data_IF_447174365608
#
_entry.id   IF_447174365608
#
_cell.length_a   1.000
_cell.length_b   1.000
_cell.length_c   1.000
_cell.angle_alpha   90.00
_cell.angle_beta   90.00
_cell.angle_gamma   90.00
#
_symmetry.space_group_name_H-M   'P 1'
#
loop_
_entity.id
_entity.type
_entity.pdbx_description
1 polymer ?
#
# COMPACT_ATOMS: atom_id res chain seq x y z
N UNK A 1 1.90 -13.21 -13.86
CA UNK A 1 1.04 -12.82 -13.39
C UNK A 1 0.79 -14.45 -12.38
N UNK A 2 0.52 -15.48 -12.70
CA UNK A 2 0.85 -17.03 -11.85
C UNK A 2 0.90 -16.48 -10.45
N UNK A 3 2.73 -16.16 -10.17
CA UNK A 3 3.32 -16.14 -8.94
C UNK A 3 2.29 -15.02 -8.29
N UNK A 4 2.17 -13.52 -8.82
CA UNK A 4 1.35 -12.66 -7.91
C UNK A 4 0.06 -12.77 -7.58
N UNK A 5 -0.68 -13.56 -7.89
CA UNK A 5 -2.11 -14.17 -7.76
C UNK A 5 -1.92 -14.95 -6.87
N UNK A 6 -1.10 -16.23 -7.18
CA UNK A 6 -1.01 -17.01 -5.99
C UNK A 6 -0.27 -16.55 -4.54
N UNK A 7 0.62 -15.41 -4.58
CA UNK A 7 1.07 -14.69 -3.71
C UNK A 7 -0.27 -14.03 -3.10
N UNK A 8 -0.66 -13.20 -3.64
CA UNK A 8 -1.74 -12.32 -2.75
C UNK A 8 -3.10 -12.98 -2.03
N UNK A 9 -3.12 -14.57 -3.14
CA UNK A 9 -4.64 -15.33 -2.18
C UNK A 9 -3.80 -15.60 -0.84
N UNK A 10 -2.60 -16.33 -1.33
CA UNK A 10 -1.91 -16.80 0.36
C UNK A 10 -1.60 -16.05 1.57
N UNK A 11 -1.17 -14.65 1.32
CA UNK A 11 -1.46 -13.64 1.59
C UNK A 11 -2.33 -13.34 2.18
N UNK A 12 -3.45 -12.81 1.68
CA UNK A 12 -4.41 -12.48 2.23
C UNK A 12 -5.58 -13.38 3.35
N UNK A 13 -5.35 -14.56 2.82
CA UNK A 13 -5.79 -15.88 3.80
C UNK A 13 -4.75 -15.99 5.13
N UNK A 14 -3.70 -16.16 5.21
CA UNK A 14 -3.14 -16.26 6.00
C UNK A 14 -2.29 -15.55 6.84
N UNK A 15 -1.72 -14.20 6.48
CA UNK A 15 -0.94 -13.35 7.12
C UNK A 15 -1.77 -12.50 8.98
N UNK A 16 -2.96 -12.82 8.34
CA UNK A 16 -3.06 -12.28 9.47
C UNK A 16 -3.72 -13.68 11.02
N UNK A 17 -3.80 -14.27 10.44
CA UNK A 17 -3.14 -15.73 11.30
C UNK A 17 -1.61 -16.04 11.46
N UNK A 18 -0.97 -15.74 11.02
CA UNK A 18 0.34 -15.54 11.18
C UNK A 18 0.85 -14.37 12.30
N UNK A 19 0.28 -13.18 11.89
CA UNK A 19 0.42 -12.30 12.66
C UNK A 19 0.22 -12.38 14.33
N UNK A 20 -1.49 -13.41 14.24
CA UNK A 20 -1.66 -13.91 15.58
C UNK A 20 -0.79 -15.01 16.29
N UNK A 21 0.57 -15.44 15.39
CA UNK A 21 1.31 -16.62 16.27
C UNK A 21 1.00 -18.04 15.66
N UNK A 22 0.25 -18.06 14.93
CA UNK A 22 0.21 -19.74 13.97
C UNK A 22 1.16 -19.76 13.56
N UNK A 23 1.70 -21.16 13.75
CA UNK A 23 3.29 -21.27 13.41
C UNK A 23 3.18 -21.68 11.88
N UNK A 24 2.05 -22.44 11.22
CA UNK A 24 1.18 -23.39 10.13
C UNK A 24 1.40 -22.01 9.02
N UNK A 25 0.34 -21.27 10.05
CA UNK A 25 0.12 -20.00 8.63
C UNK A 25 1.85 -18.84 8.56
N UNK A 26 2.92 -19.29 9.84
CA UNK A 26 4.03 -18.55 9.35
C UNK A 26 4.93 -19.12 8.50
N UNK A 27 4.85 -21.11 8.20
CA UNK A 27 5.54 -21.21 7.44
C UNK A 27 4.62 -20.85 5.46
N UNK A 28 3.28 -20.78 5.45
CA UNK A 28 2.53 -20.27 4.16
C UNK A 28 2.90 -18.82 4.11
N UNK A 29 3.17 -18.38 5.20
CA UNK A 29 4.00 -16.11 4.94
C UNK A 29 5.33 -16.79 4.34
N UNK A 30 5.95 -17.19 4.76
CA UNK A 30 7.39 -17.28 4.49
C UNK A 30 7.42 -17.90 2.99
N UNK A 31 6.56 -18.90 2.73
CA UNK A 31 6.97 -18.89 1.29
C UNK A 31 6.17 -18.02 0.19
N UNK A 32 4.72 -17.89 1.39
CA UNK A 32 4.45 -16.68 -0.27
C UNK A 32 5.20 -15.09 0.00
N UNK A 33 5.34 -14.94 0.48
CA UNK A 33 6.35 -13.84 0.47
C UNK A 33 8.08 -14.28 -0.99
N UNK A 34 7.99 -15.36 -0.23
CA UNK A 34 9.54 -16.15 -1.42
C UNK A 34 8.72 -15.90 -2.89
N UNK A 35 7.47 -16.40 -3.04
CA UNK A 35 6.75 -16.41 -4.42
C UNK A 35 6.82 -15.11 -5.12
N UNK A 36 5.70 -14.04 -4.07
CA UNK A 36 5.62 -12.82 -4.40
C UNK A 36 6.99 -12.04 -4.65
N UNK A 37 7.79 -12.67 -3.99
CA UNK A 37 9.63 -11.76 -4.48
C UNK A 37 9.92 -12.19 -5.75
N UNK A 38 9.61 -13.10 -6.47
CA UNK A 38 9.54 -13.91 -7.70
C UNK A 38 8.56 -13.21 -8.74
N UNK A 39 7.57 -12.57 -8.15
CA UNK A 39 7.07 -12.36 -8.96
C UNK A 39 7.19 -10.69 -9.22
N UNK A 40 7.75 -9.98 -8.45
CA UNK A 40 8.48 -8.52 -8.96
C UNK A 40 9.43 -8.34 -8.97
N UNK A 41 10.19 -9.37 -8.91
CA UNK A 41 11.90 -9.47 -9.46
C UNK A 41 11.40 -9.57 -11.10
N UNK A 42 10.11 -10.11 -11.73
CA UNK A 42 10.14 -10.02 -13.09
C UNK A 42 8.97 -8.85 -13.80
N UNK A 43 8.27 -8.24 -12.75
CA UNK A 43 7.29 -7.54 -13.04
C UNK A 43 7.50 -6.13 -13.07
N UNK A 44 8.46 -5.94 -11.77
CA UNK A 44 9.18 -5.16 -11.29
C UNK A 44 7.90 -4.15 -10.27
N UNK A 45 8.08 -2.84 -9.46
CA UNK A 45 7.48 -2.52 -8.81
C UNK A 45 6.96 -0.88 -9.48
N UNK A 46 5.62 -0.22 -8.65
CA UNK A 46 5.17 0.80 -9.07
C UNK A 46 5.32 1.81 -7.70
N UNK A 47 4.69 2.72 -8.20
CA UNK A 47 4.34 4.20 -7.60
C UNK A 47 4.09 3.97 -5.81
N UNK A 48 3.37 3.42 -5.48
CA UNK A 48 3.50 2.28 -3.64
C UNK A 48 5.06 2.44 -3.45
N UNK A 49 5.77 1.28 -3.94
CA UNK A 49 7.22 1.62 -3.60
C UNK A 49 7.96 2.87 -3.65
N UNK A 50 7.99 3.84 -4.65
CA UNK A 50 8.74 5.06 -5.28
C UNK A 50 7.87 5.83 -4.02
N UNK A 51 7.15 5.87 -3.67
CA UNK A 51 6.60 6.60 -2.49
C UNK A 51 7.06 5.83 -1.02
N UNK A 52 7.22 4.71 -0.68
CA UNK A 52 7.59 4.37 0.54
C UNK A 52 9.23 4.40 0.50
N UNK A 53 10.05 4.22 -0.14
CA UNK A 53 11.28 4.67 -0.89
C UNK A 53 11.77 5.79 0.11
N UNK A 54 10.83 7.13 -0.63
CA UNK A 54 11.00 8.66 -0.57
C UNK A 54 10.38 9.09 1.07
N UNK A 55 9.40 8.20 1.79
CA UNK A 55 9.03 8.20 2.59
C UNK A 55 9.63 7.82 3.91
N UNK A 56 10.63 6.68 3.98
CA UNK A 56 10.91 5.67 4.88
C UNK A 56 12.25 6.95 6.07
N UNK A 57 12.89 7.53 5.76
CA UNK A 57 13.51 8.30 6.27
C UNK A 57 13.77 9.76 5.63
N UNK A 58 12.71 10.18 5.30
CA UNK A 58 12.49 11.39 5.27
C UNK A 58 12.06 12.67 5.69
N UNK A 59 11.70 12.33 7.48
CA UNK A 59 11.31 12.73 8.40
C UNK A 59 11.99 12.90 9.52
N UNK A 60 12.28 14.08 10.30
CA UNK A 60 13.51 13.92 11.54
C UNK A 60 13.26 12.46 12.79
N UNK A 61 11.90 12.99 13.11
CA UNK A 61 11.33 11.70 14.05
C UNK A 61 10.47 10.53 13.70
N UNK A 62 10.40 10.19 12.18
CA UNK A 62 9.68 9.17 12.36
C UNK A 62 10.28 8.43 11.10
N UNK A 63 10.64 7.08 11.36
CA UNK A 63 11.32 6.67 10.23
C UNK A 63 10.03 5.33 10.19
N UNK A 64 9.30 5.51 9.22
CA UNK A 64 8.77 5.05 8.23
C UNK A 64 8.68 3.99 8.04
N UNK A 65 8.16 2.65 8.23
CA UNK A 65 9.05 1.25 8.50
C UNK A 65 8.49 0.71 6.98
N UNK A 66 9.31 0.70 5.80
CA UNK A 66 8.88 0.27 4.44
C UNK A 66 7.21 -0.55 4.51
N UNK A 67 7.45 -1.64 5.09
CA UNK A 67 5.82 -2.72 5.02
C UNK A 67 4.87 -1.75 5.10
N UNK A 68 4.98 -1.54 6.37
CA UNK A 68 4.01 -0.12 6.97
C UNK A 68 3.54 1.03 5.99
N UNK A 69 4.60 1.96 5.33
CA UNK A 69 4.01 2.29 4.44
C UNK A 69 3.69 1.87 3.20
N UNK A 70 4.01 0.97 2.75
CA UNK A 70 3.01 0.36 1.66
C UNK A 70 2.08 -0.31 2.09
N UNK A 71 1.59 -0.61 3.25
CA UNK A 71 0.18 -1.08 3.22
C UNK A 71 -0.44 -0.01 3.31
N UNK A 72 -0.36 1.23 4.10
CA UNK A 72 -0.87 2.49 4.01
C UNK A 72 -0.96 3.42 2.78
N UNK A 73 -0.09 2.91 1.60
CA UNK A 73 -0.54 3.36 0.28
C UNK A 73 -1.02 2.57 -0.84
N UNK A 74 -1.13 1.39 -0.22
CA UNK A 74 -1.86 0.30 -1.34
C UNK A 74 -2.87 1.04 -1.74
N UNK A 75 -4.01 1.22 -0.97
CA UNK A 75 -5.81 1.68 -1.32
C UNK A 75 -5.34 2.52 -1.84
N UNK A 76 -4.80 3.80 -1.72
CA UNK A 76 -4.68 5.07 -2.88
C UNK A 76 -4.29 4.99 -3.43
N UNK A 77 -3.31 4.57 -3.89
CA UNK A 77 -2.66 3.99 -5.17
C UNK A 77 -3.30 3.33 -6.19
N UNK A 78 -4.23 2.21 -5.26
CA UNK A 78 -5.03 1.57 -6.26
C UNK A 78 -6.23 2.36 -6.90
N UNK A 79 -7.19 2.86 -5.74
CA UNK A 79 -7.83 4.26 -6.54
C UNK A 79 -7.15 5.03 -7.27
N UNK A 80 -5.83 5.62 -7.51
CA UNK A 80 -5.15 6.48 -8.54
C UNK A 80 -4.98 5.51 -9.89
N UNK A 81 -4.54 4.35 -9.85
CA UNK A 81 -4.75 3.13 -11.07
C UNK A 81 -5.62 3.05 -11.68
N UNK A 82 -6.78 2.84 -11.05
CA UNK A 82 -7.82 2.30 -10.81
C UNK A 82 -8.47 3.45 -12.39
N UNK A 83 -8.57 4.77 -12.58
CA UNK A 83 -8.17 5.55 -13.62
C UNK A 83 -8.11 5.21 -15.21
N UNK A 84 -6.65 4.26 -14.88
CA UNK A 84 -6.50 3.48 -16.13
C UNK A 84 -7.26 2.21 -16.47
N UNK A 85 -7.76 1.80 -17.26
CA UNK A 85 -9.00 0.82 -17.54
C UNK A 85 -8.29 -0.42 -17.31
N UNK A 86 -7.05 -0.66 -18.12
CA UNK A 86 -6.26 -2.38 -18.23
C UNK A 86 -6.21 -2.43 -16.15
N UNK A 87 -5.59 -1.42 -15.80
CA UNK A 87 -5.44 -1.42 -14.34
C UNK A 87 -6.44 -1.93 -13.85
N UNK A 88 -7.49 -0.94 -13.89
CA UNK A 88 -9.14 -1.20 -13.29
C UNK A 88 -9.68 -2.75 -13.73
N UNK A 89 -9.83 -3.44 -14.85
CA UNK A 89 -10.03 -4.67 -15.14
C UNK A 89 -8.91 -5.66 -14.56
N UNK A 90 -7.62 -5.40 -14.20
CA UNK A 90 -6.52 -6.22 -13.50
C UNK A 90 -7.15 -6.45 -11.94
N UNK A 91 -7.44 -4.89 -10.97
CA UNK A 91 -8.06 -4.86 -9.88
C UNK A 91 -9.31 -5.81 -9.69
N UNK A 92 -10.02 -6.09 -10.42
CA UNK A 92 -11.65 -6.24 -10.46
C UNK A 92 -11.41 -7.89 -10.87
N UNK A 93 -10.08 -8.21 -11.37
CA UNK A 93 -10.58 -9.63 -11.58
C UNK A 93 -9.76 -10.30 -10.32
N UNK A 94 -8.59 -9.30 -9.78
CA UNK A 94 -8.37 -9.72 -8.23
C UNK A 94 -9.20 -10.09 -7.28
N UNK A 95 -9.93 -8.99 -7.34
CA UNK A 95 -11.11 -9.22 -6.09
C UNK A 95 -12.18 -10.36 -6.26
N UNK A 96 -12.50 -10.27 -7.62
CA UNK A 96 -13.52 -11.43 -7.90
C UNK A 96 -13.12 -12.67 -8.18
N UNK A 97 -11.86 -13.14 -8.83
CA UNK A 97 -11.56 -14.29 -9.32
C UNK A 97 -10.67 -14.85 -8.27
N UNK A 98 -9.71 -14.23 -7.59
CA UNK A 98 -8.53 -14.50 -6.62
C UNK A 98 -9.19 -14.41 -5.19
N UNK A 99 -9.48 -13.11 -4.76
CA UNK A 99 -10.17 -13.15 -3.62
C UNK A 99 -11.35 -13.20 -3.04
N UNK A 100 -12.80 -13.15 -3.95
CA UNK A 100 -13.63 -14.08 -3.95
C UNK A 100 -14.77 -12.80 -3.43
N UNK A 101 -14.64 -11.50 -3.74
CA UNK A 101 -15.14 -10.55 -2.99
C UNK A 101 -16.47 -10.37 -3.70
N UNK A 102 -17.52 -9.75 -2.93
CA UNK A 102 -18.78 -9.20 -3.76
C UNK A 102 -18.62 -7.98 -4.62
N UNK A 103 -19.27 -7.96 -5.78
CA UNK A 103 -19.17 -6.48 -6.98
C UNK A 103 -19.59 -7.42 -7.99
N UNK A 104 -20.20 -6.71 -8.60
CA UNK A 104 -20.97 -6.75 -10.25
C UNK A 104 -20.23 -5.87 -11.37
N UNK A 105 -19.58 -4.78 -10.64
CA UNK A 105 -18.91 -3.52 -11.32
C UNK A 105 -17.49 -3.58 -11.89
N UNK A 106 -16.65 -3.48 -12.48
CA UNK A 106 -15.15 -2.89 -11.87
C UNK A 106 -15.16 -2.02 -10.78
N UNK A 107 -16.09 -1.04 -10.68
CA UNK A 107 -15.82 0.09 -9.30
C UNK A 107 -16.05 -0.30 -8.54
N UNK A 108 -17.11 -1.41 -8.14
CA UNK A 108 -17.50 -2.24 -6.85
C UNK A 108 -16.40 -2.77 -6.54
N UNK A 109 -16.49 -4.00 -7.07
CA UNK A 109 -15.17 -4.99 -7.08
C UNK A 109 -13.47 -4.31 -6.29
N UNK A 110 -13.55 -2.80 -7.07
CA UNK A 110 -11.96 -2.43 -6.56
C UNK A 110 -12.53 -1.57 -5.24
N UNK A 111 -13.47 -0.77 -4.74
CA UNK A 111 -13.52 -0.59 -3.81
C UNK A 111 -13.91 -1.46 -2.64
N UNK A 112 -14.29 -2.86 -2.92
CA UNK A 112 -14.21 -4.01 -2.33
C UNK A 112 -12.67 -4.61 -1.99
N UNK A 113 -11.94 -4.29 -2.82
CA UNK A 113 -10.39 -5.04 -2.72
C UNK A 113 -9.71 -3.90 -1.34
N UNK A 114 -9.76 -2.19 -1.90
CA UNK A 114 -9.57 -1.20 -1.09
C UNK A 114 -9.97 -1.54 0.32
N UNK A 115 -11.09 -1.91 0.45
CA UNK A 115 -11.59 -2.18 1.58
C UNK A 115 -11.36 -3.38 2.69
N UNK A 116 -11.07 -4.37 1.88
CA UNK A 116 -10.32 -5.52 2.21
C UNK A 116 -9.02 -5.79 2.66
N UNK A 117 -8.03 -4.64 1.83
CA UNK A 117 -6.76 -3.99 2.51
C UNK A 117 -7.16 -3.12 3.85
N UNK A 118 -7.76 -2.23 3.80
CA UNK A 118 -8.11 -1.88 5.27
C UNK A 118 -8.54 -2.55 6.00
N UNK A 119 -8.89 -3.47 6.01
CA UNK A 119 -9.80 -4.89 6.95
C UNK A 119 -8.31 -5.13 6.98
N UNK A 120 -7.29 -5.68 6.95
CA UNK A 120 -6.20 -6.39 6.94
C UNK A 120 -5.26 -5.57 7.64
N UNK A 121 -5.44 -4.13 7.21
CA UNK A 121 -4.15 -3.41 8.21
C UNK A 121 -4.87 -2.79 9.38
N UNK A 122 -6.46 -3.22 9.76
CA UNK A 122 -6.59 -3.19 10.99
C UNK A 122 -6.73 -3.78 11.80
N UNK A 123 -6.49 -5.24 11.01
CA UNK A 123 -5.96 -6.35 12.17
C UNK A 123 -5.16 -6.55 12.53
N UNK A 124 -4.22 -6.03 11.36
CA UNK A 124 -2.68 -6.12 11.81
C UNK A 124 -1.77 -4.81 12.79
N UNK A 125 -3.10 -4.41 12.92
CA UNK A 125 -2.88 -2.74 13.86
C UNK A 125 -1.67 -2.24 12.73
N UNK A 126 -1.80 -1.63 11.84
CA UNK A 126 -1.25 -1.20 10.76
C UNK A 126 -1.81 0.57 10.33
N UNK A 127 -1.54 1.38 10.68
CA UNK A 127 -2.47 3.00 10.67
C UNK A 127 -3.08 3.03 9.01
N UNK A 128 -3.98 3.60 8.92
CA UNK A 128 -4.70 3.78 7.85
C UNK A 128 -3.96 4.63 6.98
N UNK A 129 -3.11 5.59 7.89
CA UNK A 129 -2.57 7.19 7.25
C UNK A 129 -1.37 7.46 7.81
N UNK A 130 -0.45 8.23 6.89
CA UNK A 130 0.89 8.68 8.06
C UNK A 130 0.75 9.71 9.22
N UNK A 131 -0.28 10.28 8.84
CA UNK A 131 -0.73 10.95 10.32
C UNK A 131 -1.15 10.24 11.29
N UNK A 132 -1.57 9.02 11.32
CA UNK A 132 -1.83 8.05 12.26
C UNK A 132 -0.65 6.86 12.64
N UNK A 133 0.27 6.91 12.31
CA UNK A 133 1.33 6.11 12.37
C UNK A 133 2.41 6.51 14.01
N UNK A 134 3.04 5.52 14.00
CA UNK A 134 3.29 6.08 15.65
C UNK A 134 4.74 4.54 15.00
N UNK A 135 5.76 4.89 16.04
CA UNK A 135 6.64 4.01 16.17
C UNK A 135 6.52 2.47 15.56
N UNK A 136 7.41 2.02 15.16
CA UNK A 136 6.79 0.26 15.30
C UNK A 136 6.42 0.02 14.04
N UNK A 137 5.46 0.98 13.29
CA UNK A 137 4.54 0.87 12.07
C UNK A 137 2.84 0.38 12.49
N UNK A 138 2.83 0.81 14.06
CA UNK A 138 1.54 0.45 14.45
C UNK A 138 0.94 1.98 14.78
N UNK A 139 -0.41 1.85 15.17
CA UNK A 139 -1.32 2.97 15.04
C UNK A 139 -0.74 3.64 16.40
N UNK A 140 -1.15 5.14 16.05
CA UNK A 140 -1.41 6.11 17.57
C UNK A 140 -1.95 6.23 18.66
N UNK A 141 -1.61 5.93 19.68
CA UNK A 141 -2.08 5.75 20.96
C UNK A 141 -2.13 6.51 22.23
N UNK A 142 -2.44 6.30 23.16
CA UNK A 142 -1.29 6.60 24.33
C UNK A 142 -0.72 6.48 24.89
N UNK A 143 0.13 5.37 24.79
CA UNK A 143 1.41 4.79 24.69
C UNK A 143 2.31 5.09 23.20
N UNK A 144 1.73 5.25 22.24
CA UNK A 144 2.40 5.50 20.97
C UNK A 144 2.39 6.40 20.26
N UNK A 145 2.61 7.57 20.24
CA UNK A 145 2.56 9.03 20.04
C UNK A 145 2.38 8.75 18.20
N UNK A 146 2.48 9.76 17.86
CA UNK A 146 2.24 10.34 16.66
C UNK A 146 3.89 10.98 16.12
N UNK A 147 4.42 10.35 15.37
CA UNK A 147 6.06 10.56 14.43
C UNK A 147 6.06 11.31 13.49
N UNK A 148 5.21 11.84 13.01
CA UNK A 148 4.95 12.92 11.48
C UNK A 148 4.24 13.77 11.97
N UNK A 149 4.22 14.76 11.80
CA UNK A 149 3.34 16.31 12.23
C UNK A 149 3.19 16.76 10.89
N UNK A 150 1.91 17.18 10.60
CA UNK A 150 1.79 17.52 9.33
C UNK A 150 2.31 19.06 9.17
N UNK A 151 3.01 19.80 9.94
CA UNK A 151 3.89 20.76 9.62
C UNK A 151 5.13 20.22 8.44
N UNK A 152 5.99 19.28 9.24
CA UNK A 152 6.70 18.71 8.73
C UNK A 152 6.56 17.94 7.54
N UNK A 153 5.66 17.05 8.00
CA UNK A 153 4.86 16.36 6.33
C UNK A 153 4.99 17.50 4.77
N UNK A 154 3.90 18.70 5.52
CA UNK A 154 4.05 19.80 4.08
C UNK A 154 5.13 20.19 3.85
N UNK A 155 6.29 20.41 4.90
CA UNK A 155 7.71 20.89 4.65
C UNK A 155 7.95 19.75 3.56
N UNK A 156 8.14 18.35 3.63
CA UNK A 156 8.98 17.79 3.03
C UNK A 156 8.23 16.96 1.69
N UNK A 157 7.17 17.64 1.79
CA UNK A 157 6.03 16.73 0.52
C UNK A 157 6.77 16.87 -0.71
N UNK A 158 7.16 18.22 -1.58
CA UNK A 158 7.56 18.71 -2.65
C UNK A 158 8.98 17.67 -2.82
N UNK A 159 9.51 17.80 -1.83
CA UNK A 159 11.27 17.29 -2.10
C UNK A 159 10.85 15.76 -2.14
N UNK A 160 10.02 14.77 -1.32
CA UNK A 160 9.43 13.61 -1.62
C UNK A 160 8.90 13.40 -3.11
N UNK A 161 7.97 13.90 -3.20
CA UNK A 161 6.95 14.17 -4.62
C UNK A 161 8.21 13.82 -5.88
N UNK A 162 8.78 15.04 -5.76
CA UNK A 162 10.01 15.30 -6.72
C UNK A 162 11.13 13.88 -6.91
N UNK A 163 11.29 13.34 -5.64
CA UNK A 163 12.35 11.92 -5.41
C UNK A 163 11.73 11.06 -5.54
N UNK A 164 10.00 11.27 -5.64
CA UNK A 164 9.47 9.34 -5.64
C UNK A 164 9.69 9.97 -7.53
N UNK A 165 8.91 10.58 -8.08
CA UNK A 165 9.08 10.58 -10.04
C UNK A 165 10.00 10.31 -10.69
N UNK A 166 11.26 10.40 -9.69
CA UNK A 166 12.52 10.24 -10.22
C UNK A 166 12.66 8.62 -9.43
N UNK A 167 12.18 7.98 -9.01
CA UNK A 167 12.41 6.43 -8.57
C UNK A 167 12.52 5.41 -9.74
N UNK A 168 13.33 4.46 -9.01
CA UNK A 168 13.32 3.02 -10.65
C UNK A 168 11.82 2.66 -10.60
N UNK A 169 11.21 2.74 -9.60
CA UNK A 169 9.94 2.04 -9.35
C UNK A 169 9.05 3.02 -10.18
N UNK A 170 9.21 3.74 -10.85
CA UNK A 170 7.64 5.03 -11.23
C UNK A 170 7.43 4.72 -12.66
N UNK A 171 8.52 4.00 -13.21
CA UNK A 171 8.57 3.97 -14.93
C UNK A 171 7.31 3.09 -15.14
N UNK A 172 6.86 2.05 -14.33
CA UNK A 172 6.69 0.47 -14.22
C UNK A 172 5.06 0.66 -13.96
N UNK A 173 4.72 1.78 -13.45
CA UNK A 173 3.49 2.06 -12.70
C UNK A 173 2.30 2.06 -13.78
N UNK A 174 1.08 1.52 -13.85
CA UNK A 174 0.08 2.03 -15.35
C UNK A 174 -0.46 3.30 -15.47
N UNK A 175 -0.36 3.86 -14.66
CA UNK A 175 -0.69 5.56 -14.70
C UNK A 175 0.54 6.02 -14.38
N UNK A 176 0.67 6.91 -15.63
CA UNK A 176 1.55 8.29 -15.39
C UNK A 176 1.55 8.82 -14.14
N UNK A 177 2.68 9.18 -13.64
CA UNK A 177 2.31 9.65 -12.54
C UNK A 177 3.71 11.02 -11.92
N UNK A 178 3.64 12.46 -12.11
CA UNK A 178 4.56 13.22 -11.78
C UNK A 178 4.54 13.85 -10.37
N UNK A 179 5.28 14.36 -10.20
CA UNK A 179 5.57 15.28 -8.90
C UNK A 179 4.40 15.67 -8.48
N UNK A 180 3.90 16.53 -9.14
CA UNK A 180 2.07 16.94 -8.52
C UNK A 180 1.21 16.14 -8.44
N UNK A 181 1.55 15.18 -9.28
CA UNK A 181 0.60 13.85 -8.80
C UNK A 181 0.92 13.08 -7.41
N UNK A 182 1.93 12.46 -7.18
CA UNK A 182 2.73 12.47 -5.55
C UNK A 182 2.20 12.89 -4.58
N UNK A 183 1.99 14.81 -4.62
CA UNK A 183 1.99 15.61 -3.73
C UNK A 183 0.19 15.32 -3.35
N UNK A 184 -0.34 15.01 -4.26
CA UNK A 184 -2.12 14.96 -4.11
C UNK A 184 -2.26 13.52 -3.25
N UNK A 185 -1.58 12.30 -4.20
CA UNK A 185 -1.65 11.21 -3.44
C UNK A 185 -1.27 10.96 -2.07
N UNK A 186 0.18 11.50 -1.73
CA UNK A 186 0.70 11.53 -0.67
C UNK A 186 -0.04 12.40 0.11
N UNK A 187 -0.41 13.31 -0.09
CA UNK A 187 -1.56 13.90 0.82
C UNK A 187 -2.79 13.41 1.12
N UNK A 188 -3.45 12.50 0.42
CA UNK A 188 -4.36 11.65 0.25
C UNK A 188 -4.13 10.37 1.30
N UNK A 189 -2.76 9.92 1.14
CA UNK A 189 -2.25 8.83 2.33
C UNK A 189 -1.92 9.51 3.57
N UNK A 190 -1.89 10.91 3.62
CA UNK A 190 -1.59 11.50 4.68
C UNK A 190 -2.75 11.59 5.67
N UNK A 191 -4.07 12.33 5.08
CA UNK A 191 -5.31 12.72 5.57
C UNK A 191 -6.19 11.54 5.77
N UNK A 192 -5.86 10.38 5.02
CA UNK A 192 -6.67 9.22 4.76
C UNK A 192 -8.19 9.89 4.09
N UNK A 193 -7.83 10.58 3.09
CA UNK A 193 -9.18 10.74 1.84
C UNK A 193 -9.38 10.00 0.91
N UNK A 194 -10.02 10.03 0.00
CA UNK A 194 -10.19 8.86 -1.02
C UNK A 194 -9.66 9.68 -2.20
N UNK A 195 -9.66 9.00 -3.38
CA UNK A 195 -8.63 9.72 -4.29
C UNK A 195 -9.64 9.47 -5.31
N UNK A 196 -10.15 11.21 -6.16
CA UNK A 196 -11.19 11.02 -6.73
C UNK A 196 -10.92 11.77 -8.16
N UNK A 197 -9.71 12.35 -8.44
CA UNK A 197 -9.05 12.83 -9.30
C UNK A 197 -8.20 12.05 -10.28
#
# INVERSE_FOLDING_TARGET
DANALHGIREIVEWLPKSYAGDHEARQHMHEAQCIAGIAFSSGLLGIVHSMAHKTGAAFENGHIIHGAANAMYLGKVIQWNSKDPRAAERYAYVAKEILHLPGETNEELIAALVQKIRDLNDQLNIPQSIKDYANGGVKVDAENPQMVSEEEFLAKLPEIAANAETDACTPENPRETKAADFEKILKACYYDTDIDF
#
